data_IF_515117489533
#
_entry.id   IF_515117489533
#
_cell.length_a   1.000
_cell.length_b   1.000
_cell.length_c   1.000
_cell.angle_alpha   90.00
_cell.angle_beta   90.00
_cell.angle_gamma   90.00
#
_symmetry.space_group_name_H-M   'P 1'
#
loop_
_entity.id
_entity.type
_entity.pdbx_description
1 polymer ?
#
# COMPACT_ATOMS: atom_id res chain seq x y z
N UNK A 1 -36.02 -15.49 16.38
CA UNK A 1 -35.02 -15.54 15.79
C UNK A 1 -33.74 -15.48 16.52
N UNK A 2 -32.66 -16.22 16.18
CA UNK A 2 -31.57 -15.96 16.29
C UNK A 2 -30.96 -15.16 15.76
N UNK A 3 -30.15 -14.20 16.19
CA UNK A 3 -29.32 -13.46 15.72
C UNK A 3 -27.62 -13.60 15.99
N UNK A 4 -27.17 -13.57 14.94
CA UNK A 4 -25.58 -13.78 14.89
C UNK A 4 -25.14 -12.74 15.71
N UNK A 5 -24.13 -13.64 16.92
CA UNK A 5 -23.25 -13.25 17.97
C UNK A 5 -21.99 -13.47 17.69
N UNK A 6 -21.19 -12.56 17.03
CA UNK A 6 -19.72 -12.71 16.71
C UNK A 6 -18.54 -12.82 18.09
N UNK A 7 -18.11 -14.41 18.03
CA UNK A 7 -17.17 -14.50 19.18
C UNK A 7 -15.96 -13.86 19.14
N UNK A 8 -16.10 -13.31 20.63
CA UNK A 8 -15.09 -12.30 21.12
C UNK A 8 -13.57 -12.05 20.17
N UNK A 9 -12.84 -13.26 19.52
CA UNK A 9 -11.90 -13.41 18.76
C UNK A 9 -12.45 -13.06 17.27
N UNK A 10 -13.34 -12.85 16.78
CA UNK A 10 -13.97 -13.02 15.23
C UNK A 10 -12.69 -12.28 14.41
N UNK A 11 -12.19 -11.10 14.70
CA UNK A 11 -11.44 -9.89 14.54
C UNK A 11 -9.81 -10.65 14.05
N UNK A 12 -9.55 -11.76 15.22
CA UNK A 12 -8.42 -12.23 14.86
C UNK A 12 -8.13 -13.40 14.01
N UNK A 13 -9.83 -14.06 13.71
CA UNK A 13 -10.10 -15.06 12.96
C UNK A 13 -9.99 -14.62 11.34
N UNK A 14 -10.62 -13.29 11.39
CA UNK A 14 -10.83 -12.86 10.40
C UNK A 14 -9.23 -12.35 9.61
N UNK A 15 -8.85 -11.73 10.63
CA UNK A 15 -7.09 -11.12 10.33
C UNK A 15 -6.30 -12.04 9.74
N UNK A 16 -6.23 -13.51 10.40
CA UNK A 16 -5.51 -14.03 9.81
C UNK A 16 -5.95 -14.75 8.73
N UNK A 17 -7.38 -15.04 8.29
CA UNK A 17 -8.12 -15.60 7.46
C UNK A 17 -8.12 -15.03 5.84
N UNK A 18 -7.94 -14.15 6.31
CA UNK A 18 -7.77 -12.99 5.28
C UNK A 18 -5.88 -12.45 4.68
N UNK A 19 -5.28 -12.95 5.42
CA UNK A 19 -4.02 -12.77 5.55
C UNK A 19 -3.28 -12.78 4.19
N UNK A 20 -3.32 -14.15 2.99
CA UNK A 20 -2.51 -14.45 2.19
C UNK A 20 -3.74 -13.37 1.03
N UNK A 21 -4.61 -13.09 1.11
CA UNK A 21 -5.08 -12.45 0.34
C UNK A 21 -4.67 -10.99 0.36
N UNK A 22 -5.11 -10.29 1.35
CA UNK A 22 -4.59 -9.21 1.79
C UNK A 22 -2.61 -9.03 1.12
N UNK A 23 -1.70 -10.01 1.11
CA UNK A 23 -0.68 -10.10 0.72
C UNK A 23 -0.81 -9.82 -0.89
N UNK A 24 -2.08 -10.43 -1.52
CA UNK A 24 -1.56 -10.91 -2.92
C UNK A 24 -2.06 -9.00 -3.41
N UNK A 25 -2.83 -8.47 -2.95
CA UNK A 25 -3.20 -7.06 -2.79
C UNK A 25 -2.33 -6.28 -2.31
N UNK A 26 -1.54 -6.34 -1.93
CA UNK A 26 -0.07 -5.35 -1.43
C UNK A 26 0.67 -5.96 -2.44
N UNK A 27 1.08 -7.02 -3.25
CA UNK A 27 1.88 -7.08 -3.89
C UNK A 27 1.36 -6.39 -5.31
N UNK A 28 0.17 -7.12 -5.81
CA UNK A 28 0.11 -6.10 -6.79
C UNK A 28 -0.24 -4.84 -6.56
N UNK A 29 -0.12 -4.26 -5.73
CA UNK A 29 -0.37 -2.41 -5.84
C UNK A 29 1.01 -1.90 -5.91
N UNK A 30 2.13 -2.99 -5.04
CA UNK A 30 3.59 -2.68 -5.19
C UNK A 30 3.93 -2.76 -6.89
N UNK A 31 3.48 -3.55 -7.35
CA UNK A 31 4.34 -3.62 -8.53
C UNK A 31 2.90 -2.48 -9.54
N UNK A 32 1.87 -2.19 -9.42
CA UNK A 32 1.22 -1.25 -10.13
C UNK A 32 1.78 0.52 -9.64
N UNK A 33 2.16 0.77 -8.43
CA UNK A 33 3.45 1.82 -7.66
C UNK A 33 4.48 1.64 -8.81
N UNK A 34 5.05 0.82 -9.04
CA UNK A 34 6.44 0.96 -9.73
C UNK A 34 6.72 1.26 -11.04
N UNK A 35 5.34 0.57 -11.49
CA UNK A 35 5.07 0.92 -12.85
C UNK A 35 4.59 2.60 -13.24
N UNK A 36 4.15 3.41 -11.89
CA UNK A 36 3.88 4.86 -11.99
C UNK A 36 5.20 5.60 -11.41
N UNK A 37 6.34 5.20 -11.37
CA UNK A 37 7.88 5.85 -11.29
C UNK A 37 8.10 6.26 -12.50
N UNK A 38 8.86 7.65 -12.30
CA UNK A 38 9.75 7.74 -13.34
C UNK A 38 11.18 7.14 -13.87
N UNK A 39 11.15 6.58 -15.02
CA UNK A 39 12.38 5.58 -15.14
C UNK A 39 13.44 6.45 -14.99
N UNK A 40 13.45 7.56 -15.44
CA UNK A 40 15.24 8.35 -14.75
C UNK A 40 15.26 8.83 -13.57
N UNK A 41 14.38 8.04 -12.28
CA UNK A 41 14.66 8.66 -11.29
C UNK A 41 15.30 7.48 -10.44
N UNK A 42 16.14 6.79 -11.05
CA UNK A 42 17.17 6.02 -11.01
C UNK A 42 16.55 4.98 -9.88
N UNK A 43 16.46 4.41 -8.73
CA UNK A 43 16.08 3.12 -8.18
C UNK A 43 14.66 3.28 -7.17
N UNK A 44 14.34 4.31 -7.31
CA UNK A 44 13.22 4.83 -6.96
C UNK A 44 11.98 3.50 -7.03
N UNK A 45 12.00 2.40 -7.87
CA UNK A 45 11.11 1.56 -8.05
C UNK A 45 11.48 0.38 -7.16
N UNK A 46 12.58 0.16 -6.81
CA UNK A 46 13.13 -0.76 -6.30
C UNK A 46 12.76 -0.40 -4.45
N UNK A 47 12.35 0.53 -4.06
CA UNK A 47 12.12 1.23 -3.10
C UNK A 47 10.85 1.23 -2.26
N UNK A 48 10.02 0.87 -4.03
CA UNK A 48 8.53 0.44 -3.37
C UNK A 48 8.40 -0.72 -2.78
N UNK A 49 7.98 -0.94 -1.81
CA UNK A 49 8.13 -2.44 -1.18
C UNK A 49 6.77 -3.13 -0.14
N UNK A 50 6.62 -4.53 -0.49
CA UNK A 50 5.21 -5.09 0.44
C UNK A 50 5.75 -5.03 2.00
N UNK A 51 5.34 -4.43 3.16
CA UNK A 51 5.61 -4.84 4.35
C UNK A 51 4.36 -6.30 4.56
N UNK A 52 5.05 -7.05 5.89
CA UNK A 52 3.94 -8.01 6.44
C UNK A 52 4.63 -7.47 7.74
N UNK A 53 3.83 -7.23 9.24
CA UNK A 53 4.19 -6.42 10.43
C UNK A 53 3.32 -6.14 11.25
N UNK A 54 3.96 -6.45 12.40
CA UNK A 54 2.96 -6.08 13.55
C UNK A 54 1.66 -4.95 13.21
N UNK A 55 2.07 -4.06 12.14
CA UNK A 55 1.29 -3.13 11.77
C UNK A 55 0.12 -3.70 10.61
N UNK A 56 0.20 -4.76 10.14
CA UNK A 56 -0.91 -5.35 9.38
C UNK A 56 0.08 -5.86 7.56
N UNK A 57 -0.51 -5.86 6.33
CA UNK A 57 0.08 -6.21 5.36
C UNK A 57 -0.29 -4.83 4.46
N UNK A 58 0.66 -4.51 4.09
CA UNK A 58 0.45 -3.43 2.87
C UNK A 58 1.91 -2.35 2.31
N UNK A 59 1.70 -1.72 1.86
CA UNK A 59 2.81 -1.08 0.87
C UNK A 59 3.13 -0.02 1.30
N UNK A 60 4.65 0.22 1.39
CA UNK A 60 5.64 1.42 1.43
C UNK A 60 6.95 2.04 0.38
N UNK A 61 7.04 3.26 0.71
CA UNK A 61 8.27 3.28 0.27
C UNK A 61 9.48 3.32 0.91
N UNK A 62 10.52 2.80 0.89
CA UNK A 62 11.66 2.30 2.05
C UNK A 62 12.41 3.37 1.72
N UNK A 63 12.56 4.33 0.85
CA UNK A 63 13.47 5.41 0.62
C UNK A 63 13.97 6.54 2.06
N UNK A 64 14.88 6.93 2.51
CA UNK A 64 14.61 8.06 2.96
C UNK A 64 13.86 9.47 2.77
N UNK A 65 13.78 9.44 1.32
CA UNK A 65 13.29 10.48 0.57
C UNK A 65 11.92 9.59 0.06
N UNK A 66 11.28 8.70 0.38
CA UNK A 66 10.13 8.24 0.24
C UNK A 66 8.52 9.08 0.38
N UNK A 67 8.77 10.61 1.56
CA UNK A 67 8.44 11.77 1.60
C UNK A 67 8.26 12.55 0.09
N UNK A 68 9.59 12.45 -0.06
CA UNK A 68 9.93 13.55 -1.83
C UNK A 68 9.22 12.80 -3.12
N UNK A 69 9.35 11.42 -2.78
CA UNK A 69 9.01 10.24 -3.63
C UNK A 69 7.01 10.33 -4.00
N UNK A 70 7.11 10.72 -2.66
CA UNK A 70 5.36 10.69 -2.74
C UNK A 70 4.50 11.92 -2.47
N UNK A 71 4.78 13.11 -1.82
CA UNK A 71 4.30 15.00 -1.94
C UNK A 71 5.15 15.57 -2.50
N UNK A 72 6.01 15.09 -2.92
CA UNK A 72 7.25 15.66 -3.23
C UNK A 72 7.71 16.99 -2.17
N UNK A 73 8.49 18.06 -2.51
CA UNK A 73 8.91 18.93 -2.15
C UNK A 73 8.58 20.80 -2.51
N UNK A 74 9.40 21.19 -2.33
CA UNK A 74 9.23 23.01 -2.77
C UNK A 74 10.22 23.13 -4.21
N UNK A 75 10.98 22.03 -4.36
CA UNK A 75 11.58 21.93 -5.62
C UNK A 75 11.14 21.28 -6.45
N UNK A 76 10.03 20.18 -6.25
CA UNK A 76 10.22 18.49 -7.10
C UNK A 76 8.61 18.50 -6.91
N UNK A 77 7.98 18.30 -8.24
CA UNK A 77 6.63 18.04 -7.78
C UNK A 77 6.36 16.34 -7.51
N UNK A 78 5.41 15.83 -6.45
CA UNK A 78 5.29 14.52 -6.36
C UNK A 78 5.14 13.93 -7.86
N UNK A 79 6.09 12.54 -8.04
CA UNK A 79 5.82 11.02 -8.62
C UNK A 79 4.53 10.46 -7.97
N UNK A 80 4.20 10.36 -6.67
CA UNK A 80 2.84 9.50 -5.98
C UNK A 80 2.82 8.26 -6.54
N UNK A 81 3.76 7.64 -6.35
CA UNK A 81 3.43 6.18 -7.43
C UNK A 81 2.62 5.40 -6.05
N UNK A 82 2.40 5.54 -5.19
CA UNK A 82 1.43 4.08 -4.50
C UNK A 82 0.44 5.36 -4.51
N UNK A 83 0.08 6.46 -4.20
CA UNK A 83 -1.61 7.09 -4.65
C UNK A 83 -1.79 7.06 -6.29
N UNK A 84 -0.89 7.14 -7.12
CA UNK A 84 -1.50 6.90 -8.69
C UNK A 84 -2.21 5.68 -8.52
N UNK A 85 -1.09 4.46 -7.90
CA UNK A 85 -1.57 3.15 -8.16
C UNK A 85 -2.90 2.92 -7.69
N UNK A 86 -3.29 3.17 -6.29
CA UNK A 86 -4.77 3.38 -5.73
C UNK A 86 -5.37 3.96 -6.19
N UNK A 87 -5.37 5.61 -6.96
CA UNK A 87 -6.41 5.66 -8.01
C UNK A 87 -6.74 5.46 -9.06
N UNK A 88 -5.70 5.01 -10.01
CA UNK A 88 -5.89 3.89 -10.72
C UNK A 88 -6.81 2.17 -10.74
N UNK A 89 -6.92 2.53 -9.38
CA UNK A 89 -7.68 0.99 -8.93
C UNK A 89 -9.17 1.31 -8.42
N UNK A 90 -9.47 2.42 -8.08
CA UNK A 90 -10.49 3.32 -7.80
C UNK A 90 -10.79 3.07 -6.38
N UNK A 91 -9.59 2.92 -5.86
CA UNK A 91 -9.63 2.87 -4.35
C UNK A 91 -8.83 3.94 -3.62
N UNK A 92 -8.32 4.95 -4.24
CA UNK A 92 -8.40 6.17 -3.05
C UNK A 92 -9.41 6.69 -2.93
N UNK A 93 -9.55 6.79 -1.42
CA UNK A 93 -10.45 8.65 -1.15
C UNK A 93 -9.54 9.25 -0.48
N UNK A 94 -9.44 10.51 -1.04
CA UNK A 94 -9.37 11.59 -0.44
C UNK A 94 -9.83 11.76 1.22
N UNK A 95 -8.76 11.58 2.04
CA UNK A 95 -9.92 12.28 3.09
C UNK A 95 -9.75 13.62 3.48
#
# INVERSE_FOLDING_TARGET
MSRFVPAANLDVVLDHATHDDRLKVAEHMAIDARHNVNPDTGHYAEEVQTFDDDRGVGVDAHDVAAHIIEFGSINNAPQAPIRRAADAAGRFEER
#
